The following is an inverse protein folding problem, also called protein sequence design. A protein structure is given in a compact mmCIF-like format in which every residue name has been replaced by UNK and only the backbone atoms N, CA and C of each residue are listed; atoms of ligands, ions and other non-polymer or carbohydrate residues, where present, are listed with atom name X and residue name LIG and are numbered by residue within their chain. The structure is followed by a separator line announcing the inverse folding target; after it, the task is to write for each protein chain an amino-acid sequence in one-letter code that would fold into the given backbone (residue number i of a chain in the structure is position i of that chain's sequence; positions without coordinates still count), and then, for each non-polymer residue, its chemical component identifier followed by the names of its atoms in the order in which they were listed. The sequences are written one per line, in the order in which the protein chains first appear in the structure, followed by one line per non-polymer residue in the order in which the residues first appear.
data_IF_635385692330
#
_entry.id   IF_635385692330
#
_cell.length_a   1.000
_cell.length_b   1.000
_cell.length_c   1.000
_cell.angle_alpha   90.00
_cell.angle_beta   90.00
_cell.angle_gamma   90.00
#
_symmetry.space_group_name_H-M   'P 1'
#
loop_
_entity.id
_entity.type
_entity.pdbx_description
1 polymer ?
#
# COMPACT_ATOMS: atom_id res chain seq x y z
N UNK A 1 -11.83 -3.09 7.83
CA UNK A 1 -13.04 -1.65 8.84
C UNK A 1 -13.42 -0.83 8.40
N UNK A 2 -12.65 -0.63 7.24
CA UNK A 2 -12.85 1.17 6.50
C UNK A 2 -12.37 2.18 7.19
N UNK A 3 -11.61 2.10 8.53
CA UNK A 3 -11.57 3.01 9.41
C UNK A 3 -10.37 3.51 8.58
N UNK A 4 -9.61 4.46 9.74
CA UNK A 4 -8.44 5.43 9.11
C UNK A 4 -7.51 5.41 10.45
N UNK A 5 -6.18 4.82 9.44
CA UNK A 5 -5.12 4.03 10.27
C UNK A 5 -4.42 4.95 10.74
N UNK A 6 -2.77 4.90 11.47
CA UNK A 6 -1.85 5.71 10.73
C UNK A 6 -0.66 4.32 11.02
N UNK A 7 -0.30 4.02 10.04
CA UNK A 7 0.91 2.87 10.32
C UNK A 7 2.22 3.52 9.92
N UNK A 8 2.47 4.57 9.21
CA UNK A 8 4.18 4.99 9.18
C UNK A 8 4.27 5.02 7.87
N UNK A 9 3.64 4.42 6.66
CA UNK A 9 3.91 3.87 5.44
C UNK A 9 4.55 5.75 4.89
N UNK A 10 5.62 5.53 4.47
CA UNK A 10 6.67 6.72 3.78
C UNK A 10 5.93 7.14 2.19
N UNK A 11 6.01 8.46 2.49
CA UNK A 11 5.82 8.88 0.55
C UNK A 11 7.02 8.02 -0.42
N UNK A 12 6.21 7.95 -1.53
CA UNK A 12 7.52 7.50 -2.72
C UNK A 12 7.85 8.81 -3.31
N UNK A 13 9.22 8.96 -3.26
CA UNK A 13 9.86 10.27 -3.95
C UNK A 13 9.43 10.94 -5.00
N UNK A 14 8.86 9.51 -6.05
CA UNK A 14 9.09 10.11 -7.51
C UNK A 14 7.15 10.37 -7.45
N UNK A 15 6.52 10.46 -6.60
CA UNK A 15 5.17 10.35 -6.62
C UNK A 15 4.93 11.48 -6.11
N UNK A 16 3.82 12.30 -6.17
CA UNK A 16 2.90 13.50 -5.56
C UNK A 16 2.86 12.91 -3.90
N UNK A 17 3.53 13.90 -2.66
CA UNK A 17 3.31 13.40 -1.89
C UNK A 17 1.44 13.73 -1.27
N UNK A 18 1.18 12.45 -0.55
CA UNK A 18 -0.33 12.23 -0.03
C UNK A 18 0.00 12.02 1.24
N UNK A 19 -1.05 13.16 2.18
CA UNK A 19 -0.38 13.28 4.04
C UNK A 19 -2.32 12.90 4.28
N UNK A 20 -3.05 11.74 3.60
CA UNK A 20 -4.42 11.06 3.75
C UNK A 20 -4.80 12.23 4.22
N UNK A 21 -5.84 12.08 5.35
CA UNK A 21 -6.60 12.66 5.95
C UNK A 21 -6.37 14.26 6.89
N UNK A 22 -4.77 14.37 6.04
CA UNK A 22 -3.99 15.77 6.68
C UNK A 22 -3.65 15.53 8.25
N UNK A 23 -3.84 14.48 8.38
CA UNK A 23 -2.62 13.56 9.59
C UNK A 23 -1.98 12.26 9.62
N UNK A 24 -1.53 12.14 8.15
CA UNK A 24 -1.08 10.89 7.70
C UNK A 24 -1.64 9.19 8.09
N UNK A 25 -2.76 9.48 8.45
CA UNK A 25 -4.28 8.34 8.52
C UNK A 25 -4.82 8.58 7.38
N UNK A 26 -4.86 6.79 7.07
CA UNK A 26 -5.36 6.38 5.59
C UNK A 26 -6.79 5.07 6.07
N UNK A 27 -7.22 5.07 5.07
CA UNK A 27 -8.41 3.81 4.99
C UNK A 27 -7.65 3.01 4.98
N UNK A 28 -8.17 1.74 5.25
CA UNK A 28 -7.52 0.28 5.20
C UNK A 28 -8.55 0.25 4.03
N UNK A 29 -7.43 -0.05 3.21
CA UNK A 29 -7.66 -0.62 1.71
C UNK A 29 -8.09 -1.98 1.48
N UNK A 30 -9.50 -2.34 0.42
CA UNK A 30 -9.17 -3.80 0.16
C UNK A 30 -8.00 -5.17 -0.04
N UNK A 31 -7.91 -6.08 -0.01
CA UNK A 31 -7.09 -7.25 -0.41
C UNK A 31 -7.23 -7.75 -1.46
N UNK A 32 -8.78 -7.27 -1.88
CA UNK A 32 -8.96 -8.14 -3.32
C UNK A 32 -8.15 -7.67 -4.29
N UNK A 33 -8.09 -8.77 -5.26
CA UNK A 33 -6.86 -8.65 -6.09
C UNK A 33 -5.64 -7.87 -5.70
N UNK A 34 -5.02 -8.00 -4.66
CA UNK A 34 -4.01 -6.84 -4.06
C UNK A 34 -2.94 -7.41 -4.89
N UNK A 35 -2.25 -8.61 -4.75
CA UNK A 35 -1.21 -8.95 -6.24
C UNK A 35 -1.12 -8.56 -7.34
N UNK A 36 -2.16 -8.11 -8.44
CA UNK A 36 -1.77 -7.51 -9.03
C UNK A 36 -2.08 -6.07 -9.59
N UNK A 37 -2.08 -5.24 -8.02
CA UNK A 37 -2.26 -4.08 -7.79
C UNK A 37 -1.35 -3.30 -7.33
N UNK A 38 -0.10 -3.41 -7.47
CA UNK A 38 1.11 -3.05 -6.85
C UNK A 38 1.09 -2.02 -7.93
N UNK A 39 1.62 -0.49 -7.47
CA UNK A 39 3.33 -0.58 -6.34
C UNK A 39 2.06 -0.59 -5.26
N UNK A 40 2.33 -0.78 -3.61
CA UNK A 40 1.59 -0.44 -2.79
C UNK A 40 1.70 0.64 -1.69
N UNK A 41 1.04 0.80 -0.53
CA UNK A 41 0.56 2.15 0.09
C UNK A 41 -0.12 2.68 -0.49
N UNK A 42 -0.28 4.10 0.14
CA UNK A 42 -0.89 4.96 -0.64
C UNK A 42 -0.03 5.91 -1.29
N UNK A 43 1.09 5.87 -1.30
CA UNK A 43 2.18 6.47 -2.16
C UNK A 43 2.63 5.40 -3.09
N UNK A 44 2.40 4.25 -3.26
CA UNK A 44 3.23 3.42 -3.64
C UNK A 44 4.38 3.41 -4.01
N UNK A 45 4.97 3.19 -2.42
CA UNK A 45 5.95 3.41 -2.14
C UNK A 45 6.55 1.45 -1.92
N UNK A 46 5.76 0.46 -2.31
CA UNK A 46 6.83 -0.63 -2.46
C UNK A 46 6.45 -1.62 -3.10
N UNK A 47 7.25 -2.38 -4.26
CA UNK A 47 6.48 -2.57 -5.31
C UNK A 47 6.42 -4.08 -5.13
N UNK A 48 6.47 -4.37 -4.02
CA UNK A 48 6.78 -6.04 -3.77
C UNK A 48 5.90 -6.76 -2.90
N UNK A 49 4.89 -7.91 -2.51
CA UNK A 49 4.46 -7.96 -1.22
C UNK A 49 5.23 -8.38 -0.19
N UNK A 50 6.29 -9.07 -0.11
CA UNK A 50 7.83 -9.43 0.65
C UNK A 50 7.94 -7.99 0.82
N UNK A 51 8.21 -6.37 0.37
CA UNK A 51 8.74 -5.92 1.49
C UNK A 51 7.59 -4.70 1.81
N UNK A 52 5.95 -5.15 1.62
CA UNK A 52 4.79 -4.87 2.55
C UNK A 52 5.31 -5.51 4.08
N UNK A 53 5.55 -6.83 3.68
CA UNK A 53 5.57 -7.96 5.09
C UNK A 53 6.82 -7.57 5.90
N UNK A 54 8.01 -7.17 5.22
CA UNK A 54 8.98 -6.31 5.90
C UNK A 54 8.77 -5.44 6.97
N UNK A 55 8.08 -4.44 6.16
CA UNK A 55 7.37 -3.01 6.61
C UNK A 55 6.60 -3.28 7.91
N UNK A 56 5.65 -4.48 8.03
CA UNK A 56 5.17 -5.00 9.18
C UNK A 56 5.78 -5.85 10.35
N UNK A 57 6.45 -6.64 9.66
CA UNK A 57 7.46 -6.83 10.48
C UNK A 57 8.57 -5.97 11.73
N UNK A 58 9.05 -4.40 10.83
CA UNK A 58 9.56 -3.55 11.51
C UNK A 58 9.09 -2.15 12.22
N UNK A 59 7.09 -2.97 11.79
CA UNK A 59 6.77 -1.85 12.68
C UNK A 59 6.29 -0.42 12.05
N UNK A 60 6.84 -0.19 10.94
CA UNK A 60 7.13 1.11 10.31
C UNK A 60 8.58 1.55 10.95
N UNK A 61 9.27 0.71 11.40
CA UNK A 61 10.80 1.22 11.61
C UNK A 61 11.51 1.38 10.15
N UNK A 62 12.36 2.40 10.14
CA UNK A 62 13.10 2.44 8.63
C UNK A 62 14.24 1.31 8.36
N UNK A 63 14.13 0.85 7.55
CA UNK A 63 15.49 0.25 7.05
C UNK A 63 17.11 0.46 7.58
N UNK A 64 17.58 -0.02 8.41
CA UNK A 64 19.04 0.34 8.20
C UNK A 64 19.71 1.40 7.36
N UNK A 65 20.04 2.70 8.08
CA UNK A 65 20.35 3.80 6.78
C UNK A 65 19.96 4.38 6.42
N UNK A 66 18.43 4.26 6.30
CA UNK A 66 17.29 4.79 5.74
C UNK A 66 16.94 6.73 6.71
N UNK A 67 16.65 7.21 6.42
CA UNK A 67 16.34 8.36 6.90
C UNK A 67 15.34 8.22 8.40
N UNK A 68 14.94 8.93 8.99
CA UNK A 68 14.03 8.41 9.81
C UNK A 68 12.90 8.57 9.35
N UNK A 69 11.61 8.05 9.46
CA UNK A 69 10.45 8.68 9.09
C UNK A 69 9.47 9.91 9.40
N UNK A 70 8.87 10.31 8.58
CA UNK A 70 8.36 11.76 8.96
C UNK A 70 7.67 11.59 10.30
N UNK A 71 8.00 12.57 11.37
CA UNK A 71 7.59 12.61 12.80
C UNK A 71 5.51 13.08 12.46
N UNK A 72 5.21 11.69 11.95
CA UNK A 72 3.24 11.88 11.78
C UNK A 72 2.70 11.41 12.88
N UNK A 73 3.18 11.47 14.60
CA UNK A 73 2.78 11.46 15.16
C UNK A 73 2.42 9.72 15.66
N UNK A 74 1.57 9.94 16.61
CA UNK A 74 1.55 8.21 17.02
C UNK A 74 1.00 7.30 16.11
N UNK A 75 1.43 6.29 16.06
CA UNK A 75 0.92 4.62 15.43
C UNK A 75 0.14 4.25 15.85
N UNK A 76 -0.79 3.41 14.65
CA UNK A 76 -2.43 2.88 15.29
C UNK A 76 -1.96 1.98 16.29
N UNK A 77 -2.62 1.49 18.09
CA UNK A 77 -1.94 0.41 18.59
C UNK A 77 -1.84 -0.98 18.03
N UNK A 78 -2.70 -0.85 17.07
CA UNK A 78 -3.78 -2.99 16.36
C UNK A 78 -2.19 -2.81 15.60
N UNK A 79 -1.49 -1.89 14.19
CA UNK A 79 -0.41 -1.61 14.12
C UNK A 79 0.54 -2.57 14.51
N UNK A 80 0.74 -1.86 15.94
CA UNK A 80 1.89 -2.37 16.35
C UNK A 80 1.97 -3.64 16.75
N UNK A 81 0.47 -3.60 17.38
CA UNK A 81 0.75 -5.58 17.80
C UNK A 81 0.55 -6.71 16.48
N UNK A 82 0.83 -6.00 15.04
CA UNK A 82 0.74 -6.89 13.96
C UNK A 82 1.97 -7.69 14.35
N UNK A 83 1.80 -9.27 14.29
CA UNK A 83 3.46 -9.94 14.54
C UNK A 83 3.02 -10.87 12.66
N UNK A 84 4.51 -10.19 12.28
CA UNK A 84 4.44 -10.89 10.88
C UNK A 84 6.28 -11.59 10.82
N UNK A 85 5.86 -12.90 11.49
CA UNK A 85 7.30 -13.74 11.07
C UNK A 85 8.08 -13.95 10.01
N UNK A 86 9.18 -14.09 9.70
CA UNK A 86 9.64 -14.55 8.31
C UNK A 86 8.91 -15.67 7.69
N UNK A 87 9.25 -16.77 8.71
CA UNK A 87 8.54 -18.10 8.22
C UNK A 87 7.69 -17.99 6.73
N UNK A 88 6.54 -17.06 7.51
CA UNK A 88 5.18 -17.04 7.41
C UNK A 88 4.83 -16.17 6.22
N UNK A 89 5.62 -15.82 5.27
CA UNK A 89 6.01 -15.14 4.63
C UNK A 89 5.26 -15.28 3.14
N UNK A 90 5.61 -16.46 2.86
CA UNK A 90 5.39 -17.76 1.65
C UNK A 90 3.80 -18.01 1.61
N UNK A 91 3.56 -18.39 3.16
CA UNK A 91 2.23 -18.86 3.20
C UNK A 91 0.98 -17.60 3.22
N UNK A 92 1.30 -16.46 4.10
CA UNK A 92 0.57 -14.84 3.76
C UNK A 92 0.31 -14.61 1.95
N UNK A 93 1.23 -14.90 1.59
CA UNK A 93 1.18 -14.24 0.00
C UNK A 93 0.52 -15.35 -0.66
N UNK A 94 0.49 -16.96 -0.45
CA UNK A 94 -0.17 -17.82 -0.83
C UNK A 94 -1.41 -17.94 -0.57
N UNK A 95 -1.98 -17.17 0.74
CA UNK A 95 -3.33 -16.87 1.10
C UNK A 95 -4.02 -15.14 0.36
N UNK A 96 -3.22 -14.53 -0.51
CA UNK A 96 -3.34 -13.35 -0.67
C UNK A 96 -3.89 -13.55 -2.25
N UNK A 97 -2.86 -14.45 -2.59
CA UNK A 97 -3.13 -14.66 -3.70
C UNK A 97 -4.43 -15.34 -4.39
N UNK A 98 -5.06 -15.92 -3.20
CA UNK A 98 -6.45 -16.60 -3.40
C UNK A 98 -7.46 -15.64 -3.29
N UNK A 99 -6.94 -14.29 -2.99
CA UNK A 99 -7.97 -13.17 -2.85
C UNK A 99 -8.73 -12.66 -4.15
N UNK A 100 -7.63 -13.31 -5.51
CA UNK A 100 -8.03 -12.77 -6.71
C UNK A 100 -9.47 -13.37 -7.35
N UNK A 101 -9.58 -12.60 -8.08
CA UNK A 101 -10.46 -12.80 -9.48
C UNK A 101 -9.76 -13.04 -10.84
N UNK A 102 -10.22 -13.90 -11.64
CA UNK A 102 -9.40 -14.43 -12.49
C UNK A 102 -9.85 -13.62 -13.91
N UNK A 103 -10.75 -12.74 -13.92
CA UNK A 103 -11.43 -11.79 -14.69
C UNK A 103 -11.36 -10.60 -14.31
N UNK A 104 -10.32 -10.14 -13.51
CA UNK A 104 -9.98 -8.95 -13.15
C UNK A 104 -9.04 -8.01 -14.51
N UNK A 105 -9.82 -6.80 -14.80
CA UNK A 105 -9.09 -6.31 -15.33
C UNK A 105 -7.59 -5.52 -15.16
N UNK A 106 -6.40 -5.48 -15.82
CA UNK A 106 -5.39 -4.50 -15.87
C UNK A 106 -5.04 -4.14 -16.98
N UNK A 107 -5.40 -3.61 -17.53
CA UNK A 107 -5.49 -3.17 -19.22
C UNK A 107 -6.04 -1.98 -19.36
N UNK A 108 -5.23 -1.01 -19.43
CA UNK A 108 -5.84 0.34 -19.71
C UNK A 108 -6.63 0.83 -21.05
N UNK A 109 -7.86 1.15 -20.73
CA UNK A 109 -8.81 1.05 -22.05
C UNK A 109 -8.07 1.95 -23.49
N UNK A 110 -7.93 1.61 -24.56
CA UNK A 110 -7.44 2.41 -25.33
C UNK A 110 -7.94 3.45 -26.07
N UNK A 111 -9.65 3.11 -25.57
CA UNK A 111 -10.51 5.10 -25.60
C UNK A 111 -11.55 4.92 -24.55
N UNK A 112 -11.98 5.74 -24.17
CA UNK A 112 -13.36 5.66 -23.62
C UNK A 112 -14.84 6.12 -24.26
N UNK A 113 -15.68 5.76 -23.55
CA UNK A 113 -16.92 6.20 -24.80
C UNK A 113 -17.39 7.29 -24.72
N UNK A 114 -16.96 8.65 -24.12
CA UNK A 114 -16.72 9.80 -24.03
C UNK A 114 -16.13 10.64 -24.96
N UNK A 115 -15.07 9.87 -25.98
CA UNK A 115 -14.21 10.36 -26.51
C UNK A 115 -13.24 11.19 -26.22
N UNK A 116 -12.83 10.98 -24.43
CA UNK A 116 -11.89 11.86 -24.14
C UNK A 116 -10.16 11.09 -23.96
N UNK A 117 -9.55 11.72 -23.73
CA UNK A 117 -8.49 10.86 -23.63
C UNK A 117 -8.35 9.88 -22.20
N UNK A 118 -7.70 8.95 -22.56
CA UNK A 118 -7.60 7.55 -21.59
C UNK A 118 -6.89 8.48 -20.44
N UNK A 119 -7.43 8.06 -18.95
CA UNK A 119 -6.69 8.37 -17.74
C UNK A 119 -6.94 10.36 -17.99
N UNK A 120 -7.63 11.20 -18.30
CA UNK A 120 -8.35 12.42 -18.60
C UNK A 120 -6.74 13.23 -18.83
N UNK A 121 -6.85 14.53 -18.49
CA UNK A 121 -5.78 15.50 -18.32
C UNK A 121 -5.47 15.50 -16.89
N UNK A 122 -4.53 14.07 -16.93
CA UNK A 122 -3.18 14.27 -15.51
C UNK A 122 -1.72 15.08 -16.43
N UNK A 123 -1.86 16.05 -15.66
CA UNK A 123 -0.69 16.85 -15.98
C UNK A 123 0.33 16.58 -14.63
#
# INVERSE_FOLDING_TARGET
DYRLHRIGAPNNVDNVADDGDGTHRYRTQSLRNITLTGPYMHAGVFDTLPQVLAFYRRRGAPPPGAPPPPNVGPLDPLFLNVRVPPQDDADIIAFLRGLQDDTYDTEAPVDVPSGLPVGGSIQ
#
